data_IF_485591881561
#
_entry.id   IF_485591881561
#
_cell.length_a   1.000
_cell.length_b   1.000
_cell.length_c   1.000
_cell.angle_alpha   90.00
_cell.angle_beta   90.00
_cell.angle_gamma   90.00
#
_symmetry.space_group_name_H-M   'P 1'
#
loop_
_entity.id
_entity.type
_entity.pdbx_description
1 polymer ?
#
# COMPACT_ATOMS: atom_id res chain seq x y z
N UNK A 1 14.09 -17.49 -0.99
CA UNK A 1 12.95 -17.47 -0.11
C UNK A 1 13.05 -15.80 -0.03
N UNK A 2 11.74 -15.70 -0.65
CA UNK A 2 11.15 -14.24 -1.04
C UNK A 2 10.37 -13.54 0.57
N UNK A 3 10.91 -12.20 0.58
CA UNK A 3 10.15 -11.71 1.81
C UNK A 3 9.10 -10.70 1.05
N UNK A 4 8.06 -10.55 1.81
CA UNK A 4 7.04 -9.88 1.21
C UNK A 4 7.09 -7.91 0.94
N UNK A 5 7.04 -7.62 -0.23
CA UNK A 5 7.53 -6.74 -0.01
C UNK A 5 6.18 -5.90 -0.01
N UNK A 6 6.95 -4.24 -0.25
CA UNK A 6 5.65 -3.22 -0.11
C UNK A 6 4.83 -3.80 -1.34
N UNK A 7 4.72 -3.76 -2.69
CA UNK A 7 4.29 -4.35 -3.49
C UNK A 7 3.08 -5.07 -2.86
N UNK A 8 3.42 -6.17 -2.27
CA UNK A 8 2.21 -7.17 -1.77
C UNK A 8 1.45 -6.58 -0.78
N UNK A 9 2.07 -5.52 -0.12
CA UNK A 9 1.30 -5.26 0.90
C UNK A 9 -0.03 -4.48 -0.02
N UNK A 10 0.52 -3.68 -1.03
CA UNK A 10 -0.47 -2.94 -1.85
C UNK A 10 -1.26 -3.63 -2.51
N UNK A 11 -1.26 -4.73 -3.05
CA UNK A 11 -1.84 -5.76 -3.38
C UNK A 11 -3.10 -6.05 -2.97
N UNK A 12 -2.32 -6.62 -1.61
CA UNK A 12 -3.49 -7.17 -0.25
C UNK A 12 -4.39 -5.82 -0.05
N UNK A 13 -3.95 -4.71 0.02
CA UNK A 13 -5.15 -3.52 0.31
C UNK A 13 -5.98 -3.14 -0.69
N UNK A 14 -5.29 -3.22 -1.77
CA UNK A 14 -6.40 -3.01 -3.08
C UNK A 14 -7.48 -4.83 -3.03
N UNK A 15 -7.19 -5.26 -2.42
CA UNK A 15 -8.01 -6.32 -2.44
C UNK A 15 -8.87 -5.92 -1.55
N UNK A 16 -9.01 -5.48 -0.49
CA UNK A 16 -9.95 -5.22 0.14
C UNK A 16 -9.45 -5.08 1.59
N UNK A 17 -8.30 -5.62 2.12
CA UNK A 17 -7.92 -6.10 3.42
C UNK A 17 -7.10 -4.92 3.89
N UNK A 18 -7.54 -4.89 5.30
CA UNK A 18 -7.09 -3.86 5.93
C UNK A 18 -5.99 -3.80 6.63
N UNK A 19 -5.24 -2.93 7.57
CA UNK A 19 -3.58 -3.18 8.00
C UNK A 19 -4.22 -4.45 8.89
N UNK A 20 -4.97 -4.45 9.62
CA UNK A 20 -5.06 -5.02 11.08
C UNK A 20 -5.42 -6.52 10.12
N UNK A 21 -5.70 -6.91 9.22
CA UNK A 21 -5.88 -8.35 8.69
C UNK A 21 -4.91 -8.86 7.67
N UNK A 22 -3.99 -7.85 6.94
CA UNK A 22 -2.56 -8.72 6.83
C UNK A 22 -1.13 -8.29 7.39
N UNK A 23 -1.81 -7.69 8.67
CA UNK A 23 -0.39 -7.36 9.66
C UNK A 23 0.25 -8.53 10.05
N UNK A 24 -0.51 -9.88 10.56
CA UNK A 24 0.37 -10.66 10.91
C UNK A 24 0.85 -11.62 9.51
N UNK A 25 0.50 -11.37 8.35
CA UNK A 25 0.88 -11.69 7.37
C UNK A 25 2.50 -11.31 6.76
N UNK A 26 2.60 -9.99 7.55
CA UNK A 26 3.75 -9.69 7.15
C UNK A 26 4.29 -9.11 8.71
N UNK A 27 5.29 -9.89 9.21
CA UNK A 27 5.85 -10.10 10.42
C UNK A 27 6.94 -9.14 10.55
N UNK A 28 7.64 -9.18 9.32
CA UNK A 28 8.78 -8.15 9.51
C UNK A 28 8.44 -6.89 9.00
N UNK A 29 7.29 -6.44 9.23
CA UNK A 29 6.58 -4.85 9.09
C UNK A 29 5.90 -4.41 10.09
N UNK A 30 5.80 -3.43 11.04
CA UNK A 30 5.44 -2.93 12.17
C UNK A 30 3.62 -2.57 11.38
N UNK A 31 3.05 -2.01 12.04
CA UNK A 31 1.87 -1.81 11.92
C UNK A 31 2.21 0.08 10.93
N UNK A 32 2.94 0.73 11.70
CA UNK A 32 3.29 2.12 11.39
C UNK A 32 3.81 1.88 9.98
N UNK A 33 5.14 1.13 10.27
CA UNK A 33 5.29 0.79 8.66
C UNK A 33 4.39 0.72 7.80
N UNK A 34 3.38 -0.04 7.85
CA UNK A 34 2.10 -0.75 6.74
C UNK A 34 1.59 0.18 6.44
N UNK A 35 0.87 0.98 7.42
CA UNK A 35 0.45 1.78 7.21
C UNK A 35 0.86 3.44 6.54
N UNK A 36 2.45 3.61 6.27
CA UNK A 36 3.18 4.81 5.98
C UNK A 36 3.43 4.32 4.41
N UNK A 37 3.34 2.84 4.14
CA UNK A 37 3.80 2.36 3.01
C UNK A 37 1.99 2.81 2.37
N UNK A 38 0.91 2.23 3.08
CA UNK A 38 -0.16 2.59 2.35
C UNK A 38 -0.36 4.10 2.31
N UNK A 39 -0.69 5.02 3.05
CA UNK A 39 -0.41 6.86 2.71
C UNK A 39 0.53 6.57 1.27
N UNK A 40 1.68 6.42 1.62
CA UNK A 40 2.30 6.76 0.39
C UNK A 40 1.88 6.69 -0.92
N UNK A 41 0.97 4.90 -0.93
CA UNK A 41 0.32 4.43 -2.32
C UNK A 41 -0.28 5.24 -2.78
N UNK A 42 -1.51 5.62 -1.63
CA UNK A 42 -2.44 6.19 -1.74
C UNK A 42 -2.38 7.94 -2.48
N UNK A 43 -1.24 8.23 -1.70
CA UNK A 43 -1.09 9.90 -1.94
C UNK A 43 -0.29 9.75 -3.44
N UNK A 44 0.44 8.88 -4.17
CA UNK A 44 1.00 8.73 -5.29
C UNK A 44 -0.15 8.18 -6.21
N UNK A 45 -1.26 7.33 -5.93
CA UNK A 45 -2.17 7.17 -6.59
C UNK A 45 -2.98 8.57 -7.31
N UNK A 46 -3.61 9.03 -6.36
CA UNK A 46 -4.04 10.22 -6.28
C UNK A 46 -2.96 11.50 -6.96
N UNK A 47 -2.13 11.76 -6.92
CA UNK A 47 -1.03 12.99 -7.18
C UNK A 47 -1.37 12.12 -8.89
N UNK A 48 -1.30 10.72 -9.44
CA UNK A 48 -1.01 10.40 -10.62
C UNK A 48 -2.08 10.95 -11.27
N UNK A 49 -3.20 10.44 -10.59
CA UNK A 49 -4.62 11.29 -11.73
C UNK A 49 -4.44 12.73 -11.55
N UNK A 50 -4.36 13.36 -10.36
CA UNK A 50 -4.32 14.64 -10.57
C UNK A 50 -4.12 14.79 -12.08
N UNK A 51 -3.02 14.98 -12.34
CA UNK A 51 -1.67 14.88 -12.91
C UNK A 51 -2.30 14.88 -14.72
N UNK A 52 -2.56 13.28 -14.84
CA UNK A 52 -3.60 12.66 -15.79
C UNK A 52 -4.90 13.28 -15.81
N UNK A 53 -5.30 14.18 -15.29
CA UNK A 53 -6.83 14.80 -15.34
C UNK A 53 -6.35 16.51 -15.92
N UNK A 54 -5.22 16.58 -15.59
CA UNK A 54 -4.61 18.43 -15.66
C UNK A 54 -4.19 17.62 -17.55
N UNK A 55 -3.67 16.89 -17.53
CA UNK A 55 -3.01 16.50 -19.10
C UNK A 55 -4.43 16.67 -20.09
N UNK A 56 -5.12 16.45 -19.71
CA UNK A 56 -6.43 17.03 -20.46
C UNK A 56 -7.02 18.29 -20.71
#
# INVERSE_FOLDING_TARGET
MKKTSKTQIIKWYEAGLTVDEFAPLVPQYCKPEIEAVIKQYRKEKEWARLVTSARH
#
